data_IF_546058057364
#
_entry.id   IF_546058057364
#
_cell.length_a   1.000
_cell.length_b   1.000
_cell.length_c   1.000
_cell.angle_alpha   90.00
_cell.angle_beta   90.00
_cell.angle_gamma   90.00
#
_symmetry.space_group_name_H-M   'P 1'
#
loop_
_entity.id
_entity.type
_entity.pdbx_description
1 polymer ?
#
# COMPACT_ATOMS: atom_id res chain seq x y z
N UNK A 1 -24.18 18.21 -11.77
CA UNK A 1 -22.89 18.15 -12.81
C UNK A 1 -21.77 17.43 -11.82
N UNK A 2 -20.99 16.76 -12.19
CA UNK A 2 -19.88 16.12 -11.12
C UNK A 2 -18.52 17.15 -11.60
N UNK A 3 -17.61 17.49 -10.65
CA UNK A 3 -16.63 18.88 -10.86
C UNK A 3 -15.73 18.29 -11.78
N UNK A 4 -15.53 16.76 -11.70
CA UNK A 4 -14.17 16.40 -12.87
C UNK A 4 -14.59 16.81 -14.24
N UNK A 5 -15.99 16.49 -14.09
CA UNK A 5 -16.31 16.77 -15.73
C UNK A 5 -16.38 18.39 -16.14
N UNK A 6 -16.65 19.32 -15.02
CA UNK A 6 -16.42 20.78 -15.15
C UNK A 6 -15.25 21.28 -15.99
N UNK A 7 -14.06 20.74 -14.68
CA UNK A 7 -12.48 20.43 -15.38
C UNK A 7 -12.43 20.09 -16.43
N UNK A 8 -12.72 19.51 -17.12
CA UNK A 8 -12.85 18.47 -18.62
C UNK A 8 -13.29 19.50 -19.99
N UNK A 9 -14.36 20.22 -19.40
CA UNK A 9 -15.21 20.56 -20.53
C UNK A 9 -15.26 22.44 -20.03
N UNK A 10 -14.93 22.95 -19.35
CA UNK A 10 -15.25 23.97 -18.77
C UNK A 10 -15.06 25.14 -19.62
N UNK A 11 -14.93 24.96 -20.92
CA UNK A 11 -14.65 25.99 -21.81
C UNK A 11 -15.96 26.02 -22.64
N UNK A 12 -16.33 25.08 -23.00
CA UNK A 12 -17.89 24.63 -23.12
C UNK A 12 -19.45 25.04 -22.20
N UNK A 13 -19.01 25.49 -21.04
CA UNK A 13 -19.84 25.68 -19.57
C UNK A 13 -19.56 26.90 -19.29
N UNK A 14 -18.70 27.96 -19.73
CA UNK A 14 -18.60 29.06 -19.68
C UNK A 14 -19.94 30.01 -20.02
N UNK A 15 -20.17 30.86 -19.17
CA UNK A 15 -21.74 31.41 -19.28
C UNK A 15 -23.16 30.72 -19.24
N UNK A 16 -22.91 29.35 -18.99
CA UNK A 16 -24.15 28.37 -18.48
C UNK A 16 -24.25 28.16 -17.36
N UNK A 17 -25.83 27.92 -16.80
CA UNK A 17 -26.05 27.67 -15.77
C UNK A 17 -25.72 26.24 -15.74
N UNK A 18 -25.15 25.86 -14.15
CA UNK A 18 -25.11 24.40 -13.77
C UNK A 18 -25.90 24.30 -12.43
N UNK A 19 -26.07 23.11 -12.53
CA UNK A 19 -26.36 22.77 -10.66
C UNK A 19 -25.36 21.70 -10.35
N UNK A 20 -24.47 21.91 -9.25
CA UNK A 20 -23.67 20.99 -8.59
C UNK A 20 -23.75 20.88 -6.99
N UNK A 21 -23.23 19.57 -6.24
CA UNK A 21 -23.75 19.36 -5.32
C UNK A 21 -22.25 19.25 -4.47
N UNK A 22 -22.12 18.66 -3.13
CA UNK A 22 -20.64 18.50 -2.83
C UNK A 22 -20.74 18.79 -0.80
N UNK A 23 -19.45 18.93 -0.84
CA UNK A 23 -19.15 19.35 0.66
C UNK A 23 -18.33 20.58 0.72
N UNK A 24 -18.87 21.40 1.63
CA UNK A 24 -17.94 22.89 1.96
C UNK A 24 -16.39 22.38 2.75
N UNK A 25 -15.14 22.54 1.74
CA UNK A 25 -13.99 22.38 2.37
C UNK A 25 -13.34 23.88 2.74
N UNK A 26 -14.21 24.83 2.41
CA UNK A 26 -13.23 26.22 2.96
C UNK A 26 -14.48 27.42 2.82
N UNK A 27 -15.21 27.99 3.81
CA UNK A 27 -15.82 29.34 3.35
C UNK A 27 -15.24 30.51 3.99
N UNK A 28 -15.20 31.30 3.07
CA UNK A 28 -14.54 32.96 3.67
C UNK A 28 -16.01 33.56 3.25
N UNK A 29 -16.20 34.37 4.79
CA UNK A 29 -17.23 35.38 4.30
C UNK A 29 -17.04 36.77 4.79
N UNK A 30 -17.31 37.68 3.64
CA UNK A 30 -17.04 38.94 3.48
C UNK A 30 -18.37 39.80 3.66
N UNK A 31 -17.99 40.99 4.17
CA UNK A 31 -19.22 41.73 4.10
C UNK A 31 -20.41 41.74 2.92
N UNK A 32 -19.76 41.71 1.62
CA UNK A 32 -20.66 42.35 0.54
C UNK A 32 -20.34 40.32 -0.47
N UNK A 33 -19.52 40.05 -0.03
CA UNK A 33 -19.23 38.77 -1.04
C UNK A 33 -18.69 37.87 -0.64
N UNK A 34 -19.11 36.15 -0.70
CA UNK A 34 -18.78 35.01 0.16
C UNK A 34 -17.30 34.09 -0.59
N UNK A 35 -16.68 33.02 -0.43
CA UNK A 35 -16.21 32.27 -1.33
C UNK A 35 -16.49 30.90 -0.67
N UNK A 36 -16.51 30.02 -1.10
CA UNK A 36 -16.58 28.66 -1.02
C UNK A 36 -16.01 27.60 -1.62
N UNK A 37 -15.04 26.66 -1.26
CA UNK A 37 -13.83 25.90 -2.32
C UNK A 37 -15.70 24.40 -1.74
N UNK A 38 -15.71 24.12 -2.86
CA UNK A 38 -16.66 22.95 -2.70
C UNK A 38 -16.11 21.93 -3.50
N UNK A 39 -16.25 20.59 -2.70
CA UNK A 39 -15.78 19.13 -2.98
C UNK A 39 -16.87 18.33 -3.12
N UNK A 40 -16.92 17.53 -4.21
CA UNK A 40 -17.90 16.66 -4.75
C UNK A 40 -17.35 14.39 -4.56
N UNK A 41 -15.84 15.07 -4.37
CA UNK A 41 -15.12 13.85 -3.83
C UNK A 41 -15.00 13.25 -5.08
N UNK A 42 -15.50 13.87 -6.66
CA UNK A 42 -14.78 13.43 -8.05
C UNK A 42 -13.51 13.22 -8.41
N UNK A 43 -13.11 14.73 -8.45
CA UNK A 43 -11.81 14.67 -8.53
C UNK A 43 -10.58 15.75 -7.10
N UNK A 44 -9.65 16.00 -7.41
CA UNK A 44 -9.02 16.23 -6.11
C UNK A 44 -8.58 17.77 -6.35
N UNK A 45 -9.34 18.44 -7.17
CA UNK A 45 -9.69 19.99 -6.94
C UNK A 45 -10.43 19.98 -6.44
N UNK A 46 -10.98 21.33 -6.39
CA UNK A 46 -12.08 21.94 -5.61
C UNK A 46 -12.75 22.91 -6.35
N UNK A 47 -14.17 23.11 -6.48
CA UNK A 47 -14.85 24.27 -7.50
C UNK A 47 -15.22 25.63 -6.64
N UNK A 48 -14.21 26.50 -7.03
CA UNK A 48 -14.69 27.61 -5.92
C UNK A 48 -16.10 28.12 -6.18
N UNK A 49 -16.87 28.37 -5.34
CA UNK A 49 -17.94 29.12 -5.80
C UNK A 49 -17.82 30.96 -5.38
N UNK A 50 -18.66 31.77 -5.72
CA UNK A 50 -18.51 33.24 -5.30
C UNK A 50 -19.90 32.94 -5.30
N UNK A 51 -20.29 33.93 -4.15
CA UNK A 51 -21.85 34.31 -3.92
C UNK A 51 -21.69 36.22 -3.27
N UNK A 52 -22.92 36.82 -3.36
CA UNK A 52 -22.84 38.15 -3.09
C UNK A 52 -24.48 38.19 -2.97
N UNK A 53 -24.60 39.45 -2.96
CA UNK A 53 -25.60 40.12 -2.47
C UNK A 53 -27.10 39.90 -3.20
N UNK A 54 -26.60 39.41 -4.30
CA UNK A 54 -27.70 39.01 -5.27
C UNK A 54 -28.03 37.99 -5.01
N UNK A 55 -27.49 36.76 -4.41
CA UNK A 55 -27.48 35.35 -4.83
C UNK A 55 -28.84 35.57 -3.79
N UNK A 56 -29.70 34.54 -3.74
CA UNK A 56 -31.05 33.97 -3.04
C UNK A 56 -30.42 33.35 -2.10
N UNK A 57 -31.29 34.14 -0.93
CA UNK A 57 -30.51 33.48 0.75
C UNK A 57 -29.10 33.76 1.03
N UNK A 58 -28.69 34.79 0.53
CA UNK A 58 -27.34 35.37 1.20
C UNK A 58 -27.11 35.53 2.14
N UNK A 59 -27.78 35.61 3.43
CA UNK A 59 -27.85 36.06 4.75
C UNK A 59 -27.62 34.84 5.64
N UNK A 60 -28.71 33.75 5.40
CA UNK A 60 -28.44 32.32 5.13
C UNK A 60 -27.18 31.39 4.85
N UNK A 61 -26.87 31.82 3.94
CA UNK A 61 -25.96 31.31 3.36
C UNK A 61 -24.32 30.89 3.71
N UNK A 62 -24.46 32.20 4.71
CA UNK A 62 -23.35 33.34 5.55
C UNK A 62 -23.44 32.33 6.86
N UNK A 63 -24.51 31.83 7.13
CA UNK A 63 -24.56 31.12 8.55
C UNK A 63 -24.12 29.74 8.24
N UNK A 64 -24.05 29.06 6.97
CA UNK A 64 -23.75 27.42 6.28
C UNK A 64 -22.30 27.52 7.01
N UNK A 65 -22.21 26.22 7.82
CA UNK A 65 -20.86 25.94 8.59
C UNK A 65 -20.16 25.03 7.63
N UNK A 66 -18.60 24.82 8.08
CA UNK A 66 -17.76 24.28 7.08
C UNK A 66 -17.72 22.65 7.38
N UNK A 67 -17.79 22.26 5.91
CA UNK A 67 -18.00 20.57 6.36
C UNK A 67 -19.33 20.38 5.70
N UNK A 68 -20.51 21.17 5.89
CA UNK A 68 -21.77 21.06 5.51
C UNK A 68 -21.92 20.49 3.87
N UNK A 69 -23.12 19.72 3.68
CA UNK A 69 -23.35 19.49 2.53
C UNK A 69 -24.25 20.12 1.78
N UNK A 70 -24.13 20.37 0.37
CA UNK A 70 -24.95 22.01 -0.23
C UNK A 70 -25.23 21.64 -1.96
N UNK A 71 -25.99 22.07 -2.29
CA UNK A 71 -26.48 22.25 -3.72
C UNK A 71 -26.52 23.54 -4.01
N UNK A 72 -25.33 24.03 -5.55
CA UNK A 72 -25.12 25.54 -6.14
C UNK A 72 -26.05 25.20 -7.45
N UNK A 73 -26.33 26.04 -7.23
CA UNK A 73 -27.46 26.55 -9.01
C UNK A 73 -26.27 27.92 -9.72
N UNK A 74 -25.58 28.33 -9.98
CA UNK A 74 -25.48 29.12 -10.70
C UNK A 74 -24.79 29.06 -12.34
N UNK A 75 -23.73 30.20 -13.00
CA UNK A 75 -23.24 30.40 -13.66
C UNK A 75 -21.73 30.24 -14.15
N UNK A 76 -21.03 29.29 -14.44
CA UNK A 76 -19.89 29.55 -14.59
C UNK A 76 -19.58 30.27 -15.17
N UNK A 77 -18.35 31.11 -14.90
CA UNK A 77 -17.43 32.27 -15.31
C UNK A 77 -16.06 32.36 -15.03
N UNK A 78 -15.06 33.17 -16.03
CA UNK A 78 -13.90 33.04 -16.05
C UNK A 78 -13.74 33.81 -14.56
N UNK A 79 -12.66 32.72 -13.96
CA UNK A 79 -11.95 33.53 -12.87
C UNK A 79 -11.36 34.90 -13.01
N UNK A 80 -11.74 35.81 -12.25
CA UNK A 80 -10.39 36.89 -12.19
C UNK A 80 -9.36 36.48 -11.53
N UNK A 81 -9.28 35.04 -10.80
CA UNK A 81 -7.68 35.50 -10.14
C UNK A 81 -6.89 34.29 -10.83
N UNK A 82 -5.78 34.85 -10.89
CA UNK A 82 -4.49 34.37 -11.11
C UNK A 82 -4.19 32.77 -11.09
N UNK A 83 -3.98 31.63 -11.62
CA UNK A 83 -3.86 30.09 -11.47
C UNK A 83 -5.19 29.41 -11.34
N UNK A 84 -6.43 30.10 -11.73
CA UNK A 84 -7.79 29.95 -11.49
C UNK A 84 -8.12 29.99 -12.80
N UNK A 85 -8.65 29.04 -13.44
CA UNK A 85 -9.39 29.02 -15.07
C UNK A 85 -10.83 29.90 -15.09
N UNK A 86 -11.18 29.06 -13.97
CA UNK A 86 -13.41 29.48 -13.87
C UNK A 86 -13.40 29.59 -12.22
N UNK A 87 -14.69 29.64 -12.04
CA UNK A 87 -15.50 30.43 -10.82
C UNK A 87 -16.51 29.54 -10.92
N UNK A 88 -17.89 29.33 -10.17
CA UNK A 88 -19.31 29.61 -10.37
C UNK A 88 -19.93 30.81 -9.23
N UNK A 89 -20.53 31.19 -9.95
CA UNK A 89 -21.37 32.88 -9.57
C UNK A 89 -22.89 32.07 -8.98
N UNK A 90 -22.75 31.95 -7.84
CA UNK A 90 -24.07 31.35 -7.30
C UNK A 90 -25.28 32.39 -7.41
N UNK A 91 -26.16 31.94 -7.93
CA UNK A 91 -27.63 31.98 -8.20
C UNK A 91 -28.16 31.84 -6.77
N UNK A 92 -28.15 30.42 -6.46
CA UNK A 92 -28.85 29.80 -5.37
C UNK A 92 -27.74 28.70 -4.47
N UNK A 93 -28.00 28.76 -3.25
CA UNK A 93 -27.41 27.62 -2.29
C UNK A 93 -28.10 27.48 -1.14
N UNK A 94 -28.39 25.55 -1.60
CA UNK A 94 -29.84 25.54 -0.81
C UNK A 94 -28.38 24.18 0.37
N UNK A 95 -28.79 24.68 1.59
CA UNK A 95 -28.32 23.50 2.76
C UNK A 95 -28.94 22.65 2.53
N UNK A 96 -28.25 21.46 2.27
CA UNK A 96 -28.36 19.55 1.93
C UNK A 96 -28.57 18.94 3.19
N UNK A 97 -27.28 18.84 4.00
CA UNK A 97 -26.96 18.95 5.35
C UNK A 97 -26.13 19.48 6.36
N UNK A 98 -26.54 19.59 7.40
CA UNK A 98 -25.63 20.81 8.08
C UNK A 98 -24.73 19.73 8.81
N UNK A 99 -23.25 20.86 8.96
CA UNK A 99 -22.29 20.40 9.93
C UNK A 99 -22.30 21.13 11.08
N UNK A 100 -22.66 21.00 12.44
CA UNK A 100 -22.40 21.67 13.57
C UNK A 100 -21.17 21.59 13.88
N UNK A 101 -21.17 23.01 14.91
CA UNK A 101 -19.63 22.96 15.11
C UNK A 101 -18.85 22.42 16.24
N UNK A 102 -19.41 21.64 16.88
CA UNK A 102 -18.75 20.09 17.05
C UNK A 102 -17.85 19.23 15.96
N UNK A 103 -17.99 19.31 15.13
CA UNK A 103 -17.21 18.70 14.33
C UNK A 103 -16.06 19.00 14.38
N UNK A 104 -15.26 18.07 14.56
CA UNK A 104 -13.59 17.63 14.94
C UNK A 104 -12.60 18.03 14.04
N UNK A 105 -12.56 18.13 13.06
CA UNK A 105 -12.06 18.15 11.83
C UNK A 105 -12.38 19.70 11.48
N UNK A 106 -11.56 20.41 11.99
CA UNK A 106 -11.83 21.94 11.80
C UNK A 106 -11.57 22.66 10.76
N UNK A 107 -11.10 23.73 10.44
CA UNK A 107 -10.28 23.99 9.17
C UNK A 107 -9.10 24.29 9.59
N UNK A 108 -8.38 23.67 10.13
CA UNK A 108 -6.92 24.11 10.70
C UNK A 108 -6.34 22.86 10.51
N UNK A 109 -4.74 23.44 10.38
CA UNK A 109 -3.79 21.73 11.07
C UNK A 109 -4.24 21.03 11.48
N UNK A 110 -4.28 19.39 11.29
CA UNK A 110 -4.23 18.60 12.63
C UNK A 110 -3.34 17.76 12.64
N UNK A 111 -2.40 16.85 13.58
CA UNK A 111 -1.71 15.96 13.43
C UNK A 111 -2.05 14.74 12.84
N UNK A 112 -1.51 13.88 12.27
CA UNK A 112 -1.80 12.61 11.96
C UNK A 112 -2.04 11.98 13.00
N UNK A 113 -1.61 11.62 14.65
CA UNK A 113 -2.12 11.27 15.38
C UNK A 113 -3.75 11.30 15.95
N UNK A 114 -4.03 12.48 15.95
CA UNK A 114 -5.55 13.13 15.76
C UNK A 114 -6.05 12.41 15.07
N UNK A 115 -5.96 12.35 13.82
CA UNK A 115 -6.54 12.58 12.27
C UNK A 115 -6.72 10.74 12.20
N UNK A 116 -5.55 9.78 13.05
CA UNK A 116 -5.69 8.00 13.19
C UNK A 116 -6.91 7.80 14.36
N UNK A 117 -7.39 8.80 15.43
CA UNK A 117 -8.11 8.72 16.25
C UNK A 117 -9.65 9.06 15.38
N UNK A 118 -9.67 9.78 14.24
CA UNK A 118 -10.84 10.20 13.91
C UNK A 118 -10.75 9.13 12.24
N UNK A 119 -10.68 8.17 12.65
CA UNK A 119 -10.22 7.47 11.31
C UNK A 119 -11.26 7.63 10.10
N UNK A 120 -12.70 8.04 10.50
CA UNK A 120 -13.74 7.52 9.83
C UNK A 120 -14.16 8.60 8.80
N UNK A 121 -13.31 10.10 9.63
CA UNK A 121 -13.64 11.39 9.56
C UNK A 121 -12.50 11.68 8.36
N UNK A 122 -11.24 11.40 8.78
CA UNK A 122 -9.81 11.84 7.86
C UNK A 122 -9.92 11.98 6.82
N UNK A 123 -10.68 10.77 5.31
CA UNK A 123 -11.05 11.00 4.97
C UNK A 123 -11.40 12.48 4.31
N UNK A 124 -12.47 13.44 5.14
CA UNK A 124 -12.60 14.12 3.93
C UNK A 124 -11.44 15.48 4.31
N UNK A 125 -9.79 15.12 4.75
CA UNK A 125 -9.03 15.89 4.55
C UNK A 125 -7.95 16.01 3.39
N UNK A 126 -7.87 17.00 2.67
CA UNK A 126 -6.54 17.11 2.05
C UNK A 126 -5.73 16.43 1.45
N UNK A 127 -5.06 16.08 2.69
CA UNK A 127 -3.74 14.85 2.51
C UNK A 127 -4.18 13.27 2.33
N UNK A 128 -5.65 13.05 3.28
CA UNK A 128 -6.14 11.37 3.01
C UNK A 128 -6.47 11.40 1.84
N UNK A 129 -7.23 12.26 1.16
CA UNK A 129 -8.09 12.63 -0.35
C UNK A 129 -6.85 12.45 -1.66
N UNK A 130 -5.98 12.93 -0.66
CA UNK A 130 -4.59 12.41 -2.23
C UNK A 130 -3.59 11.19 -1.83
N UNK A 131 -3.68 10.29 -0.52
CA UNK A 131 -3.33 9.55 -0.17
C UNK A 131 -4.31 8.00 -0.68
N UNK A 132 -5.51 8.38 -0.27
CA UNK A 132 -6.70 7.30 -0.76
C UNK A 132 -6.62 7.62 -2.43
N UNK A 133 -6.66 8.46 -3.03
CA UNK A 133 -6.97 9.11 -4.40
C UNK A 133 -5.46 8.13 -5.36
N UNK A 134 -4.66 8.39 -4.73
CA UNK A 134 -2.90 7.13 -4.75
C UNK A 134 -3.15 6.11 -4.75
N UNK A 135 -3.91 5.90 -3.71
CA UNK A 135 -3.74 3.80 -3.07
C UNK A 135 -5.02 3.87 -4.47
N UNK A 136 -5.63 3.96 -4.74
CA UNK A 136 -6.71 3.97 -6.00
C UNK A 136 -6.18 3.55 -7.21
N UNK A 137 -5.84 4.21 -7.75
CA UNK A 137 -4.44 4.98 -8.89
C UNK A 137 -3.68 3.57 -8.94
N UNK A 138 -3.23 3.34 -7.70
CA UNK A 138 -1.63 2.44 -7.52
C UNK A 138 -2.50 1.37 -7.79
N UNK A 139 -3.23 0.56 -6.89
CA UNK A 139 -4.25 -0.38 -7.46
C UNK A 139 -4.24 -0.63 -8.51
N UNK A 140 -4.98 0.19 -9.59
CA UNK A 140 -5.13 -0.24 -10.91
C UNK A 140 -3.97 -0.38 -11.95
N UNK A 141 -2.69 0.25 -11.14
CA UNK A 141 -1.74 0.42 -12.09
C UNK A 141 -1.11 -1.51 -12.22
N UNK A 142 -0.76 -1.61 -10.45
CA UNK A 142 -0.47 -2.99 -10.39
C UNK A 142 -1.67 -4.19 -11.46
N UNK A 143 -2.86 -4.01 -10.97
CA UNK A 143 -3.55 -5.03 -12.15
C UNK A 143 -3.41 -4.82 -13.45
N UNK A 144 -3.24 -3.45 -13.63
CA UNK A 144 -3.29 -3.37 -15.53
C UNK A 144 -1.42 -4.08 -15.89
N UNK A 145 -0.43 -3.73 -15.16
CA UNK A 145 1.01 -4.12 -15.35
C UNK A 145 0.77 -5.77 -15.77
N UNK A 146 0.29 -6.69 -14.61
CA UNK A 146 0.21 -7.98 -14.17
C UNK A 146 -0.81 -8.22 -15.89
N UNK A 147 -1.67 -7.81 -15.87
CA UNK A 147 -2.86 -7.96 -16.97
C UNK A 147 -2.34 -8.09 -18.45
N UNK A 148 -1.72 -7.56 -18.50
CA UNK A 148 -0.85 -6.41 -19.93
C UNK A 148 -0.03 -7.28 -20.54
N UNK A 149 0.97 -7.83 -19.32
CA UNK A 149 2.07 -8.75 -19.29
C UNK A 149 1.40 -10.23 -19.94
N UNK A 150 0.11 -10.71 -19.25
CA UNK A 150 -0.91 -11.99 -19.47
C UNK A 150 -0.67 -12.70 -18.13
N UNK A 151 -0.46 -12.42 -17.14
CA UNK A 151 -0.74 -13.14 -15.96
C UNK A 151 -2.24 -13.28 -15.53
N UNK A 152 -2.45 -14.44 -14.80
CA UNK A 152 -3.75 -14.97 -14.19
C UNK A 152 -3.98 -14.19 -12.61
N UNK A 153 -4.78 -13.49 -12.66
CA UNK A 153 -5.22 -13.16 -11.25
C UNK A 153 -5.84 -13.93 -10.46
N UNK A 154 -4.99 -14.85 -9.45
CA UNK A 154 -5.58 -15.39 -8.43
C UNK A 154 -5.81 -14.95 -7.24
N UNK A 155 -7.60 -15.56 -6.82
CA UNK A 155 -8.08 -15.32 -5.56
C UNK A 155 -7.55 -16.48 -4.63
N UNK A 156 -6.66 -16.17 -3.93
CA UNK A 156 -6.27 -16.97 -2.77
C UNK A 156 -7.38 -17.04 -1.31
N UNK A 157 -7.26 -18.57 -0.95
CA UNK A 157 -7.88 -18.13 0.45
C UNK A 157 -7.65 -17.65 1.80
N UNK A 158 -8.22 -16.68 2.20
CA UNK A 158 -7.66 -16.48 3.31
C UNK A 158 -7.39 -17.46 4.26
N UNK A 159 -8.72 -18.21 4.76
CA UNK A 159 -8.37 -19.23 5.86
C UNK A 159 -7.19 -20.19 5.32
N UNK A 160 -6.43 -20.44 6.33
CA UNK A 160 -5.43 -21.55 6.21
C UNK A 160 -5.23 -22.74 7.15
N UNK A 161 -4.55 -23.48 6.93
CA UNK A 161 -4.42 -24.32 7.92
C UNK A 161 -2.82 -24.93 7.97
N UNK A 162 -1.95 -24.34 6.93
CA UNK A 162 -0.67 -24.33 6.38
C UNK A 162 0.07 -22.80 6.88
N UNK A 163 0.96 -22.76 7.53
CA UNK A 163 2.28 -21.41 7.63
C UNK A 163 2.89 -21.21 6.46
N UNK A 164 2.93 -20.22 5.34
CA UNK A 164 3.73 -19.86 4.44
C UNK A 164 5.59 -19.94 5.00
N UNK A 165 5.63 -18.96 5.96
CA UNK A 165 7.04 -18.52 6.11
C UNK A 165 7.32 -19.44 7.25
N UNK A 166 6.38 -20.26 8.52
CA UNK A 166 6.78 -21.51 9.24
C UNK A 166 7.26 -20.49 10.11
N UNK A 167 7.25 -19.71 10.51
CA UNK A 167 7.25 -18.91 11.25
C UNK A 167 6.50 -17.42 12.32
N UNK A 168 5.40 -18.13 11.30
CA UNK A 168 4.17 -16.80 11.30
C UNK A 168 3.18 -16.89 12.62
N UNK A 169 3.62 -16.09 13.10
CA UNK A 169 1.88 -15.54 14.14
C UNK A 169 1.29 -15.57 13.45
N UNK A 170 -0.04 -16.57 13.28
CA UNK A 170 -0.93 -16.37 12.39
C UNK A 170 -2.22 -16.44 13.86
N UNK A 171 -2.75 -15.27 13.19
CA UNK A 171 -4.11 -15.52 13.76
C UNK A 171 -5.31 -16.17 13.89
N UNK A 172 -5.53 -17.35 14.47
CA UNK A 172 -6.48 -18.26 14.90
C UNK A 172 -7.75 -18.12 14.71
N UNK A 173 -8.36 -18.81 13.73
CA UNK A 173 -9.94 -18.38 13.46
C UNK A 173 -10.36 -19.76 14.35
N UNK A 174 -12.03 -19.71 15.00
CA UNK A 174 -12.04 -20.53 15.62
C UNK A 174 -14.12 -19.90 16.16
N UNK A 175 -14.91 -20.87 16.12
CA UNK A 175 -16.09 -20.68 15.88
C UNK A 175 -16.54 -21.54 17.45
N UNK A 176 -15.54 -21.87 18.02
CA UNK A 176 -16.05 -22.38 19.50
C UNK A 176 -15.99 -21.05 20.37
N UNK A 177 -17.06 -21.38 21.13
CA UNK A 177 -16.75 -20.67 22.76
C UNK A 177 -15.97 -20.79 23.57
N UNK A 178 -14.99 -19.30 23.77
CA UNK A 178 -14.09 -19.29 24.05
C UNK A 178 -14.43 -19.50 26.01
N UNK A 179 -15.44 -18.63 26.17
CA UNK A 179 -15.99 -18.98 27.92
C UNK A 179 -15.91 -20.04 28.16
N UNK A 180 -16.68 -21.33 27.27
CA UNK A 180 -16.83 -21.90 27.62
C UNK A 180 -15.06 -23.08 27.93
N UNK A 181 -14.11 -22.99 27.01
CA UNK A 181 -13.25 -22.84 26.72
C UNK A 181 -12.35 -22.98 28.40
N UNK A 182 -12.70 -21.79 28.39
CA UNK A 182 -12.02 -21.27 29.78
C UNK A 182 -12.08 -22.21 30.83
N UNK A 183 -13.76 -22.57 30.66
CA UNK A 183 -14.78 -22.97 32.10
C UNK A 183 -13.91 -24.53 32.10
N UNK A 184 -13.90 -25.23 30.83
CA UNK A 184 -13.64 -26.50 30.79
C UNK A 184 -11.88 -26.98 30.90
N UNK A 185 -11.02 -26.18 30.32
CA UNK A 185 -9.79 -26.44 30.08
C UNK A 185 -9.88 -27.06 28.85
N UNK A 186 -10.48 -27.35 28.04
CA UNK A 186 -10.67 -28.01 27.24
C UNK A 186 -10.52 -27.64 25.48
N UNK A 187 -9.93 -27.85 24.57
CA UNK A 187 -9.81 -27.28 23.15
C UNK A 187 -10.05 -28.59 22.20
N UNK A 188 -11.31 -28.70 21.22
CA UNK A 188 -11.26 -29.52 20.31
C UNK A 188 -11.02 -29.06 18.85
N UNK A 189 -10.81 -29.20 18.55
CA UNK A 189 -10.35 -28.70 17.02
C UNK A 189 -11.44 -29.72 15.88
N UNK A 190 -11.30 -30.79 16.67
CA UNK A 190 -11.99 -32.11 15.63
C UNK A 190 -13.44 -31.46 15.76
N UNK A 191 -13.98 -31.03 16.56
CA UNK A 191 -15.61 -30.26 17.21
C UNK A 191 -15.49 -28.65 16.24
N UNK A 192 -14.67 -27.91 15.58
CA UNK A 192 -14.59 -26.75 15.35
C UNK A 192 -14.87 -26.35 13.78
N UNK A 193 -15.17 -25.54 13.56
CA UNK A 193 -15.64 -25.63 11.89
C UNK A 193 -15.39 -26.21 10.81
N UNK A 194 -14.36 -26.65 11.13
CA UNK A 194 -12.93 -27.13 10.42
C UNK A 194 -12.54 -28.54 10.05
N UNK A 195 -13.05 -28.91 11.35
CA UNK A 195 -12.48 -29.98 12.02
C UNK A 195 -10.39 -30.34 12.21
N UNK A 196 -10.56 -28.86 12.21
CA UNK A 196 -8.95 -28.76 12.39
C UNK A 196 -8.32 -27.38 12.71
N UNK A 197 -7.25 -27.38 13.17
CA UNK A 197 -6.61 -25.72 14.00
C UNK A 197 -6.32 -24.80 12.16
N UNK A 198 -6.62 -23.66 12.28
CA UNK A 198 -6.84 -22.80 11.02
C UNK A 198 -6.69 -21.70 11.33
N UNK A 199 -5.92 -20.64 11.06
CA UNK A 199 -5.71 -19.83 11.01
C UNK A 199 -5.97 -18.51 9.25
N UNK A 200 -5.49 -17.05 9.44
CA UNK A 200 -5.77 -16.39 8.53
C UNK A 200 -4.00 -16.44 8.25
N UNK A 201 -4.51 -16.65 6.90
CA UNK A 201 -2.87 -16.11 5.87
C UNK A 201 -1.66 -15.43 5.67
N UNK A 202 -0.54 -15.64 6.09
CA UNK A 202 0.11 -14.82 6.55
C UNK A 202 1.08 -14.44 4.68
N UNK A 203 0.79 -15.15 3.98
CA UNK A 203 1.02 -15.09 2.69
C UNK A 203 0.14 -16.70 1.80
N UNK A 204 0.10 -16.04 0.42
CA UNK A 204 -0.74 -16.60 -0.71
C UNK A 204 -0.08 -17.06 -1.85
N UNK A 205 1.50 -17.25 -1.40
CA UNK A 205 2.58 -17.72 -2.19
C UNK A 205 2.48 -19.64 -2.46
N UNK A 206 2.10 -20.07 -1.71
CA UNK A 206 2.26 -21.70 -1.56
C UNK A 206 0.67 -22.11 -2.65
N UNK A 207 -0.46 -20.86 -2.63
CA UNK A 207 -1.43 -21.47 -3.71
C UNK A 207 -0.74 -20.98 -4.95
N UNK A 208 -0.47 -19.67 -5.01
CA UNK A 208 0.54 -19.35 -6.32
C UNK A 208 1.46 -20.31 -6.94
N UNK A 209 2.11 -20.54 -6.07
CA UNK A 209 3.22 -22.34 -7.12
C UNK A 209 2.21 -22.86 -7.38
N UNK A 210 1.05 -23.37 -7.13
CA UNK A 210 -0.02 -24.47 -7.95
C UNK A 210 -0.28 -24.57 -9.12
N UNK A 211 -0.91 -22.69 -8.98
CA UNK A 211 -1.29 -21.93 -9.84
C UNK A 211 -0.11 -21.63 -11.31
N UNK A 212 0.80 -21.16 -10.97
CA UNK A 212 2.06 -20.92 -11.82
C UNK A 212 2.32 -22.02 -12.53
N UNK A 213 2.61 -23.64 -11.81
CA UNK A 213 2.69 -25.08 -12.70
C UNK A 213 2.22 -25.45 -13.80
N UNK A 214 0.47 -24.39 -13.79
CA UNK A 214 -0.66 -24.65 -14.62
C UNK A 214 -0.53 -23.49 -15.69
N UNK A 215 -0.46 -21.99 -15.29
CA UNK A 215 -0.72 -21.00 -16.21
C UNK A 215 0.19 -20.06 -16.31
N UNK A 216 1.59 -21.06 -16.09
CA UNK A 216 2.99 -20.16 -16.03
C UNK A 216 2.93 -19.22 -15.34
N UNK A 217 2.12 -17.87 -15.34
CA UNK A 217 2.57 -16.46 -14.91
C UNK A 217 0.73 -16.64 -14.03
N UNK A 218 1.34 -16.23 -12.47
CA UNK A 218 0.52 -16.01 -11.55
C UNK A 218 0.35 -14.71 -10.78
N UNK A 219 -0.70 -14.28 -10.44
CA UNK A 219 -0.50 -13.13 -9.10
C UNK A 219 -1.23 -12.92 -8.14
N UNK A 220 -1.45 -12.94 -6.91
CA UNK A 220 -2.40 -12.45 -6.26
C UNK A 220 -2.04 -11.02 -5.76
N UNK A 221 -3.22 -10.10 -5.48
CA UNK A 221 -3.52 -9.28 -4.86
C UNK A 221 -4.56 -9.20 -3.63
N UNK A 222 -4.11 -9.64 -2.64
CA UNK A 222 -5.42 -9.59 -1.46
C UNK A 222 -5.12 -9.41 -0.14
N UNK A 223 -5.64 -9.70 0.78
CA UNK A 223 -5.62 -9.32 2.34
C UNK A 223 -4.30 -10.33 3.19
N UNK A 224 -3.75 -9.73 3.93
CA UNK A 224 -2.86 -10.53 4.47
C UNK A 224 -2.90 -10.35 5.65
N UNK A 225 -2.55 -11.38 6.62
CA UNK A 225 -2.75 -10.89 8.05
C UNK A 225 -1.77 -11.56 8.71
N UNK A 226 -0.81 -10.96 10.12
CA UNK A 226 0.57 -11.03 10.61
C UNK A 226 0.17 -10.90 12.18
N UNK A 227 0.02 -11.45 13.19
CA UNK A 227 -0.37 -11.17 14.54
C UNK A 227 1.20 -10.99 15.47
N UNK A 228 1.59 -10.30 14.70
CA UNK A 228 3.08 -9.00 15.47
C UNK A 228 2.64 -8.11 15.87
N UNK A 229 3.03 -7.93 17.37
CA UNK A 229 3.16 -7.17 18.35
C UNK A 229 4.32 -6.26 17.92
N UNK A 230 4.61 -6.33 16.88
CA UNK A 230 5.24 -4.84 16.68
C UNK A 230 4.78 -3.34 16.56
N UNK A 231 5.88 -2.26 17.02
CA UNK A 231 4.95 -1.01 17.16
C UNK A 231 5.99 -0.20 16.03
N UNK A 232 6.51 -0.27 15.05
CA UNK A 232 7.36 0.65 14.41
C UNK A 232 6.27 1.02 13.41
N UNK A 233 6.62 2.19 12.59
CA UNK A 233 6.03 2.32 11.98
C UNK A 233 5.36 1.76 10.24
N UNK A 234 6.10 0.83 10.31
CA UNK A 234 6.20 0.25 9.23
C UNK A 234 5.48 -1.37 9.16
N UNK A 235 4.42 -1.77 10.07
CA UNK A 235 3.66 -2.74 10.78
C UNK A 235 1.87 -2.23 11.04
N UNK A 236 1.43 -3.46 10.44
CA UNK A 236 0.13 -3.31 10.52
C UNK A 236 -0.36 -5.18 10.62
N UNK A 237 -1.19 -5.26 11.52
CA UNK A 237 -1.94 -6.63 11.77
C UNK A 237 -2.30 -6.99 10.36
N UNK A 238 -2.88 -6.28 9.63
CA UNK A 238 -4.12 -6.62 8.33
C UNK A 238 -3.33 -5.72 7.32
N UNK A 239 -2.96 -6.33 6.13
CA UNK A 239 -2.38 -4.81 5.19
C UNK A 239 -2.64 -6.30 3.76
N UNK A 240 -2.38 -5.44 2.63
CA UNK A 240 -2.36 -5.99 1.30
C UNK A 240 -0.98 -6.51 0.58
N UNK A 241 -1.20 -7.77 0.50
CA UNK A 241 0.43 -8.36 -0.47
C UNK A 241 0.10 -8.59 -1.97
N UNK A 242 0.98 -8.11 -3.05
CA UNK A 242 0.76 -8.40 -4.20
C UNK A 242 2.01 -9.63 -4.30
N UNK A 243 1.54 -10.70 -4.78
CA UNK A 243 2.65 -12.13 -4.99
C UNK A 243 2.34 -12.46 -6.35
N UNK A 244 3.79 -12.23 -6.98
CA UNK A 244 3.48 -12.89 -8.50
C UNK A 244 4.31 -14.55 -8.23
N UNK A 245 3.92 -15.37 -8.97
CA UNK A 245 4.77 -16.72 -9.04
C UNK A 245 5.04 -16.37 -10.56
N UNK A 246 6.05 -17.40 -11.33
CA UNK A 246 6.29 -17.78 -12.38
C UNK A 246 6.87 -18.60 -12.79
N UNK A 247 6.62 -19.69 -13.69
CA UNK A 247 6.88 -20.88 -13.99
C UNK A 247 8.44 -20.48 -15.15
N UNK A 248 9.10 -21.42 -15.16
CA UNK A 248 10.37 -21.18 -16.23
C UNK A 248 10.92 -20.10 -15.67
N UNK A 249 11.26 -19.77 -14.50
CA UNK A 249 11.97 -17.92 -14.48
C UNK A 249 12.96 -18.45 -13.26
N UNK A 250 14.39 -17.93 -13.43
CA UNK A 250 15.40 -18.27 -12.69
C UNK A 250 15.20 -16.95 -11.18
N UNK A 251 16.13 -16.90 -10.81
CA UNK A 251 16.26 -15.38 -10.04
C UNK A 251 16.43 -13.67 -10.67
N UNK A 252 16.85 -14.01 -11.43
CA UNK A 252 17.69 -12.77 -12.42
C UNK A 252 16.55 -12.52 -12.90
N UNK A 253 15.69 -13.69 -14.05
CA UNK A 253 14.13 -13.32 -14.27
C UNK A 253 13.22 -12.81 -13.82
N UNK A 254 12.88 -13.01 -12.10
CA UNK A 254 12.52 -12.72 -11.16
C UNK A 254 12.46 -10.90 -10.92
N UNK A 255 13.82 -10.39 -10.76
CA UNK A 255 14.28 -9.09 -10.67
C UNK A 255 14.44 -8.47 -11.60
N UNK A 256 14.19 -8.77 -12.51
CA UNK A 256 14.14 -7.90 -14.07
C UNK A 256 12.14 -7.51 -13.87
N UNK A 257 12.18 -8.34 -13.60
CA UNK A 257 9.58 -8.38 -13.64
C UNK A 257 9.47 -7.15 -12.33
N UNK A 258 10.20 -7.41 -11.27
CA UNK A 258 10.16 -6.43 -9.79
C UNK A 258 10.73 -5.31 -10.24
N UNK A 259 11.61 -5.02 -11.12
CA UNK A 259 12.67 -3.60 -11.41
C UNK A 259 11.24 -2.94 -12.17
N UNK A 260 11.00 -3.64 -13.28
CA UNK A 260 9.51 -3.03 -14.42
C UNK A 260 8.82 -3.06 -13.69
N UNK A 261 8.31 -3.65 -12.91
CA UNK A 261 6.91 -3.76 -12.18
C UNK A 261 7.21 -2.10 -11.45
N UNK A 262 8.16 -1.49 -10.66
CA UNK A 262 8.35 -0.50 -9.74
C UNK A 262 8.35 0.97 -10.79
N UNK A 263 9.29 0.43 -11.79
CA UNK A 263 9.02 1.86 -13.06
C UNK A 263 7.45 1.81 -13.66
N UNK A 264 6.95 0.98 -13.25
CA UNK A 264 5.37 0.87 -14.12
C UNK A 264 4.67 2.02 -13.64
N UNK A 265 4.60 1.12 -12.07
CA UNK A 265 3.76 1.88 -11.37
C UNK A 265 3.82 3.23 -10.61
N UNK A 266 5.31 3.37 -11.23
CA UNK A 266 6.05 5.28 -10.35
C UNK A 266 6.00 6.27 -11.80
N UNK A 267 5.72 5.34 -12.92
CA UNK A 267 5.12 6.04 -14.08
C UNK A 267 3.88 6.61 -14.40
N UNK A 268 3.47 5.43 -13.76
CA UNK A 268 1.99 5.08 -13.94
C UNK A 268 0.90 6.35 -12.72
N UNK A 269 1.19 6.23 -11.86
CA UNK A 269 0.88 7.17 -10.47
C UNK A 269 1.58 9.00 -11.23
N UNK A 270 2.46 8.60 -11.62
CA UNK A 270 2.48 10.02 -11.90
C UNK A 270 2.10 10.89 -13.14
N UNK A 271 1.52 9.99 -13.58
CA UNK A 271 0.82 10.27 -15.20
C UNK A 271 -0.66 10.47 -14.78
N UNK A 272 -1.46 9.56 -13.85
CA UNK A 272 -2.55 9.69 -13.55
C UNK A 272 -2.99 10.44 -11.81
N UNK A 273 -2.11 10.41 -10.96
CA UNK A 273 -2.55 11.08 -10.11
C UNK A 273 -1.46 12.57 -9.89
N UNK A 274 -1.46 13.38 -11.02
CA UNK A 274 -0.92 15.01 -11.22
C UNK A 274 -0.97 15.76 -9.88
N UNK A 275 -2.30 15.94 -9.91
CA UNK A 275 -2.97 17.16 -8.63
C UNK A 275 -2.30 16.36 -7.16
N UNK A 276 -2.29 15.12 -7.00
CA UNK A 276 -2.79 15.06 -5.61
C UNK A 276 -0.68 14.58 -5.44
N UNK A 277 -0.07 14.22 -6.58
CA UNK A 277 1.32 14.09 -6.29
C UNK A 277 1.90 15.20 -6.42
N UNK A 278 1.59 16.20 -6.99
CA UNK A 278 1.77 17.92 -6.90
C UNK A 278 1.68 18.02 -5.14
N UNK A 279 0.44 18.28 -4.60
CA UNK A 279 -0.06 18.26 -2.94
C UNK A 279 1.03 17.84 -2.49
N UNK A 280 1.18 16.42 -2.65
CA UNK A 280 2.09 15.21 -1.77
C UNK A 280 3.88 15.72 -2.08
N UNK A 281 4.15 16.21 -2.61
CA UNK A 281 5.31 17.02 -3.20
C UNK A 281 5.65 18.38 -2.09
N UNK A 282 4.36 18.76 -2.19
CA UNK A 282 4.75 20.38 -1.67
C UNK A 282 4.65 20.46 0.14
N UNK A 283 3.85 19.15 0.16
CA UNK A 283 3.29 19.49 1.80
C UNK A 283 3.52 18.32 2.66
N UNK A 284 3.87 17.12 2.45
CA UNK A 284 4.29 15.96 2.92
C UNK A 284 5.79 15.58 2.47
N UNK A 285 6.24 15.33 1.19
CA UNK A 285 8.07 15.03 1.19
C UNK A 285 8.64 15.95 0.17
N UNK A 286 8.87 16.94 0.28
CA UNK A 286 9.69 18.03 -0.47
C UNK A 286 10.84 17.19 -1.47
N UNK A 287 10.72 17.40 -2.87
CA UNK A 287 11.30 16.43 -3.81
C UNK A 287 11.12 15.03 -3.85
N UNK A 288 9.94 14.77 -3.67
CA UNK A 288 8.70 13.73 -3.96
C UNK A 288 9.17 13.15 -5.10
N UNK A 289 8.58 14.03 -6.44
CA UNK A 289 8.38 13.87 -8.20
C UNK A 289 9.78 13.24 -8.17
N UNK A 290 11.10 14.30 -7.97
CA UNK A 290 12.20 14.66 -8.31
C UNK A 290 12.93 12.75 -8.16
N UNK A 291 12.77 12.61 -6.74
CA UNK A 291 13.11 11.29 -6.31
C UNK A 291 12.65 10.07 -7.07
N UNK A 292 10.97 10.00 -7.27
CA UNK A 292 10.47 8.91 -7.75
C UNK A 292 10.63 8.79 -9.74
N UNK A 293 11.40 10.08 -10.05
CA UNK A 293 11.47 10.68 -11.49
C UNK A 293 12.60 9.80 -11.51
N UNK A 294 13.32 9.92 -10.62
CA UNK A 294 15.09 9.21 -10.67
C UNK A 294 14.84 7.97 -10.66
N UNK A 295 14.24 6.82 -9.63
CA UNK A 295 13.95 5.55 -9.97
C UNK A 295 13.82 5.54 -11.18
N UNK A 296 12.86 6.12 -12.29
CA UNK A 296 12.46 5.45 -13.62
C UNK A 296 13.59 5.44 -14.55
N UNK A 297 15.14 6.11 -13.92
CA UNK A 297 15.97 6.47 -15.03
C UNK A 297 17.10 5.38 -14.27
N UNK A 298 17.47 4.24 -13.48
CA UNK A 298 17.97 3.63 -12.27
C UNK A 298 17.64 2.82 -13.34
N UNK A 299 19.26 1.94 -13.06
CA UNK A 299 19.55 0.50 -13.50
C UNK A 299 19.36 -0.63 -11.92
N UNK A 300 18.76 -0.90 -11.47
CA UNK A 300 18.56 -1.52 -10.12
C UNK A 300 19.77 -2.60 -10.24
N UNK A 301 21.04 -2.36 -9.22
CA UNK A 301 22.24 -3.07 -8.82
C UNK A 301 21.94 -4.57 -8.37
N UNK A 302 22.28 -5.67 -8.73
CA UNK A 302 22.30 -7.06 -8.21
C UNK A 302 23.57 -7.07 -7.10
N UNK A 303 23.73 -6.64 -5.64
CA UNK A 303 24.65 -6.81 -5.30
C UNK A 303 24.55 -8.13 -3.86
N UNK A 304 25.38 -9.12 -4.20
CA UNK A 304 25.18 -10.43 -2.78
C UNK A 304 25.41 -9.48 -1.69
N UNK A 305 24.73 -10.55 -0.70
CA UNK A 305 24.65 -10.34 0.72
C UNK A 305 26.47 -9.67 1.27
N UNK A 306 27.32 -10.79 0.66
CA UNK A 306 28.61 -10.68 1.42
C UNK A 306 29.40 -9.50 0.81
N UNK A 307 29.16 -9.02 -0.30
CA UNK A 307 29.42 -7.68 -0.74
C UNK A 307 28.62 -6.26 0.06
N UNK A 308 27.41 -6.72 0.78
CA UNK A 308 27.03 -5.35 1.35
C UNK A 308 27.87 -5.40 2.88
N UNK A 309 27.79 -6.34 3.30
CA UNK A 309 28.72 -6.86 4.53
C UNK A 309 29.97 -5.83 4.57
N UNK A 310 30.71 -6.50 3.26
CA UNK A 310 32.17 -5.46 3.22
C UNK A 310 32.64 -4.06 3.00
N UNK A 311 31.12 -3.77 2.21
CA UNK A 311 30.95 -2.05 2.46
C UNK A 311 30.64 -1.98 3.33
N UNK A 312 29.60 -2.07 4.14
CA UNK A 312 29.15 -1.66 5.43
C UNK A 312 30.80 -2.01 6.68
N UNK A 313 31.05 -2.84 6.98
CA UNK A 313 32.79 -2.79 7.48
C UNK A 313 33.75 -1.68 7.16
N UNK A 314 33.92 -1.90 5.47
CA UNK A 314 34.53 -0.35 5.51
C UNK A 314 34.36 1.17 5.58
N UNK A 315 32.66 1.13 5.54
CA UNK A 315 32.35 2.30 5.93
C UNK A 315 33.03 3.31 7.08
N UNK A 316 33.89 2.40 7.67
CA UNK A 316 33.86 3.32 8.93
C UNK A 316 33.20 3.96 9.80
N UNK A 317 31.54 3.81 9.78
CA UNK A 317 30.57 4.09 10.59
C UNK A 317 30.26 3.33 11.79
N UNK A 318 30.29 3.42 13.28
CA UNK A 318 29.65 2.93 14.22
C UNK A 318 28.34 2.44 14.43
N UNK A 319 27.97 1.51 13.54
CA UNK A 319 26.50 0.70 13.72
C UNK A 319 26.22 0.35 15.41
N UNK A 320 24.75 0.58 15.60
CA UNK A 320 24.49 0.16 16.91
C UNK A 320 24.44 -1.69 16.46
N UNK A 321 23.96 -1.71 15.63
CA UNK A 321 24.24 -3.61 15.48
C UNK A 321 25.53 -3.49 14.55
N UNK A 322 26.40 -4.28 14.58
CA UNK A 322 27.77 -4.58 14.17
C UNK A 322 27.28 -5.48 12.96
N UNK A 323 27.64 -5.21 11.48
CA UNK A 323 27.40 -5.75 10.50
C UNK A 323 28.27 -6.85 10.36
N UNK A 324 28.11 -8.66 10.47
CA UNK A 324 29.09 -9.35 10.45
C UNK A 324 27.91 -10.46 9.45
N UNK A 325 29.14 -11.33 9.07
CA UNK A 325 28.09 -12.20 7.90
C UNK A 325 27.38 -13.23 8.86
N UNK A 326 26.63 -13.79 8.64
CA UNK A 326 25.59 -14.62 9.12
C UNK A 326 24.48 -14.02 9.84
N UNK A 327 24.63 -12.49 10.24
CA UNK A 327 23.77 -11.54 10.80
C UNK A 327 22.63 -10.81 10.01
N UNK A 328 20.93 -10.73 10.45
CA UNK A 328 20.74 -10.06 9.60
C UNK A 328 20.99 -8.57 9.58
N UNK A 329 20.09 -8.14 8.07
CA UNK A 329 20.19 -6.68 7.99
C UNK A 329 19.77 -5.38 8.79
N UNK A 330 19.92 -4.88 9.30
CA UNK A 330 19.48 -3.82 10.23
C UNK A 330 19.24 -2.48 9.45
N UNK A 331 17.97 -1.98 9.80
CA UNK A 331 17.35 -0.63 9.24
C UNK A 331 18.58 0.24 9.24
N UNK A 332 19.51 0.18 9.96
CA UNK A 332 20.42 1.49 9.52
C UNK A 332 21.22 0.67 8.58
N UNK A 333 21.52 -0.11 8.71
CA UNK A 333 22.46 -0.95 7.04
C UNK A 333 21.52 -0.98 5.79
N UNK A 334 20.06 -1.05 5.84
CA UNK A 334 19.24 -0.80 4.68
C UNK A 334 19.52 1.42 4.71
N UNK A 335 19.84 1.77 4.80
CA UNK A 335 19.28 3.10 5.20
C UNK A 335 20.93 3.34 4.33
N UNK A 336 22.10 2.98 5.17
CA UNK A 336 23.40 3.37 4.56
C UNK A 336 23.76 2.91 3.11
N UNK A 337 23.54 1.39 2.91
CA UNK A 337 23.77 1.14 1.61
C UNK A 337 22.88 1.47 0.63
N UNK A 338 21.49 2.09 0.51
CA UNK A 338 20.85 2.85 -0.15
C UNK A 338 20.98 4.07 -0.45
N UNK A 339 22.09 5.14 0.75
CA UNK A 339 22.46 6.21 0.49
C UNK A 339 23.78 6.20 -0.46
N UNK A 340 24.43 4.67 0.38
CA UNK A 340 25.77 4.55 -1.29
C UNK A 340 25.14 4.13 -2.04
N UNK A 341 24.17 3.39 -2.56
CA UNK A 341 24.13 3.25 -3.86
C UNK A 341 23.62 4.30 -4.62
N UNK A 342 22.71 5.27 -3.93
CA UNK A 342 21.81 6.51 -4.34
C UNK A 342 20.53 5.74 -5.45
N UNK A 343 20.63 4.53 -5.60
CA UNK A 343 19.44 4.11 -6.53
C UNK A 343 18.80 2.88 -5.78
N UNK A 344 17.41 2.10 -6.17
CA UNK A 344 16.86 0.94 -5.35
C UNK A 344 18.41 -0.06 -5.88
N UNK A 345 18.36 -0.97 -5.29
CA UNK A 345 19.24 -2.42 -5.75
C UNK A 345 18.76 -3.53 -4.88
N UNK A 346 19.11 -4.82 -5.62
CA UNK A 346 18.69 -5.94 -4.83
C UNK A 346 19.61 -6.49 -4.13
N UNK A 347 19.52 -6.71 -3.00
CA UNK A 347 20.53 -7.79 -1.86
C UNK A 347 20.37 -8.67 -2.18
N UNK A 348 21.32 -9.74 -3.00
CA UNK A 348 21.07 -10.72 -3.43
C UNK A 348 21.88 -11.90 -2.52
N UNK A 349 21.56 -13.44 -2.79
CA UNK A 349 22.30 -14.68 -2.35
C UNK A 349 23.03 -14.74 -0.84
N UNK A 350 21.62 -14.51 -0.26
CA UNK A 350 22.17 -14.57 1.71
C UNK A 350 22.32 -15.93 1.69
N UNK A 351 22.38 -15.83 3.15
CA UNK A 351 22.78 -17.26 4.05
C UNK A 351 22.08 -18.24 3.98
N UNK A 352 21.42 -19.25 4.26
CA UNK A 352 20.46 -20.14 4.01
C UNK A 352 19.88 -19.87 5.66
N UNK A 353 20.68 -19.77 6.06
CA UNK A 353 20.18 -19.88 8.20
C UNK A 353 19.17 -18.66 8.24
N UNK A 354 19.20 -16.94 7.41
CA UNK A 354 18.09 -15.93 7.60
C UNK A 354 17.60 -16.43 6.21
N UNK A 355 17.22 -17.51 5.55
CA UNK A 355 16.24 -17.04 4.63
C UNK A 355 15.12 -18.43 5.10
N UNK A 356 13.97 -18.31 4.49
CA UNK A 356 12.82 -19.45 4.63
C UNK A 356 12.92 -20.58 3.61
N UNK A 357 12.80 -21.52 4.32
CA UNK A 357 12.95 -22.89 3.62
C UNK A 357 12.62 -23.87 2.39
N UNK A 358 11.41 -22.34 1.40
CA UNK A 358 11.23 -22.47 0.11
C UNK A 358 11.92 -22.30 -1.04
N UNK A 359 13.40 -21.23 -0.52
CA UNK A 359 13.87 -20.96 -1.07
C UNK A 359 15.27 -21.92 -1.94
N UNK A 360 15.43 -22.18 -3.34
CA UNK A 360 16.81 -22.62 -4.21
C UNK A 360 17.96 -22.44 -3.10
N UNK A 361 18.82 -24.15 -2.76
CA UNK A 361 19.85 -24.43 -1.98
C UNK A 361 20.78 -23.91 -3.32
N UNK A 362 21.89 -22.62 -2.64
CA UNK A 362 23.11 -23.02 -3.92
C UNK A 362 24.00 -23.39 -2.94
N UNK A 363 25.26 -24.28 -4.35
CA UNK A 363 26.16 -24.99 -3.65
C UNK A 363 26.83 -24.58 -2.57
N UNK A 364 27.24 -22.80 -2.73
CA UNK A 364 28.05 -22.01 -1.97
C UNK A 364 27.80 -22.05 0.14
N UNK A 365 26.27 -22.53 -0.08
CA UNK A 365 25.84 -22.51 1.07
C UNK A 365 24.76 -21.37 1.28
N UNK A 366 24.52 -20.43 0.35
CA UNK A 366 23.70 -19.41 0.38
C UNK A 366 22.26 -19.72 -0.47
N UNK A 367 21.20 -19.32 -0.70
CA UNK A 367 20.01 -19.05 -1.27
C UNK A 367 19.75 -18.24 -2.59
N UNK A 368 19.29 -18.57 -3.41
CA UNK A 368 18.77 -17.90 -4.60
C UNK A 368 17.74 -16.82 -3.97
N UNK A 369 17.87 -16.04 -3.48
CA UNK A 369 16.96 -15.00 -2.68
C UNK A 369 17.58 -13.11 -3.10
N UNK A 370 16.23 -12.86 -3.43
CA UNK A 370 16.85 -11.20 -2.82
C UNK A 370 16.10 -10.49 -2.68
N UNK A 371 16.43 -9.48 -1.87
CA UNK A 371 15.60 -8.46 -1.27
C UNK A 371 15.63 -7.02 -1.91
N UNK A 372 14.34 -5.99 -2.74
CA UNK A 372 14.57 -5.12 -3.36
C UNK A 372 14.65 -4.28 -1.85
N UNK A 373 16.33 -3.00 -2.14
CA UNK A 373 16.40 -1.98 -1.02
C UNK A 373 15.61 -0.76 -2.15
N UNK A 374 14.89 0.09 -1.33
CA UNK A 374 14.95 1.70 -1.85
C UNK A 374 15.14 2.64 -1.18
N UNK A 375 15.75 3.58 -1.58
CA UNK A 375 15.98 4.67 -1.08
C UNK A 375 15.31 5.37 0.15
N UNK A 376 15.72 5.52 1.28
CA UNK A 376 14.45 6.27 2.18
C UNK A 376 13.19 5.38 2.39
N UNK A 377 13.25 4.30 2.46
CA UNK A 377 12.36 2.83 3.11
C UNK A 377 13.07 1.93 3.53
N UNK A 378 14.12 1.11 3.02
CA UNK A 378 14.74 -0.16 2.88
C UNK A 378 13.89 -0.97 2.39
N UNK A 379 13.74 -2.38 2.45
CA UNK A 379 13.00 -3.51 2.06
C UNK A 379 11.87 -3.32 1.68
N UNK A 380 11.37 -3.48 0.24
CA UNK A 380 10.07 -3.16 -0.07
C UNK A 380 9.84 -4.62 -0.68
N UNK A 381 10.51 -5.51 -1.26
CA UNK A 381 10.15 -6.78 -1.54
C UNK A 381 11.13 -8.04 -1.53
N UNK A 382 10.27 -8.85 -0.75
CA UNK A 382 11.39 -10.34 -0.49
C UNK A 382 10.82 -11.36 -1.69
N UNK A 383 12.10 -12.12 -2.26
CA UNK A 383 11.84 -12.46 -3.34
C UNK A 383 12.77 -13.71 -3.92
N UNK A 384 12.41 -14.66 -4.24
CA UNK A 384 13.45 -16.07 -4.48
C UNK A 384 12.85 -17.03 -5.22
N UNK A 385 14.16 -17.50 -6.19
CA UNK A 385 13.91 -18.69 -6.97
C UNK A 385 13.56 -19.78 -6.20
N UNK A 386 12.47 -20.71 -6.42
CA UNK A 386 11.64 -21.49 -5.44
C UNK A 386 12.76 -23.25 -5.19
N UNK A 387 12.47 -24.01 -4.35
CA UNK A 387 13.07 -25.54 -4.60
C UNK A 387 12.83 -26.17 -5.04
N UNK A 388 13.15 -26.25 -6.48
CA UNK A 388 12.26 -27.35 -7.49
C UNK A 388 13.44 -28.64 -6.80
N UNK A 389 13.97 -28.98 -6.16
CA UNK A 389 14.50 -30.17 -5.75
C UNK A 389 13.76 -31.06 -4.30
N UNK A 390 13.18 -32.06 -4.47
CA UNK A 390 12.12 -33.03 -3.50
C UNK A 390 13.25 -32.88 -2.45
N UNK A 391 14.75 -33.64 -2.62
CA UNK A 391 14.94 -34.05 -1.19
C UNK A 391 15.57 -32.98 -0.45
N UNK A 392 16.42 -31.98 -1.25
CA UNK A 392 16.99 -30.45 -0.79
C UNK A 392 15.62 -29.97 0.02
N UNK A 393 14.86 -29.85 -0.50
CA UNK A 393 13.26 -28.89 0.34
C UNK A 393 13.15 -29.98 0.89
N UNK A 394 12.73 -31.18 1.10
CA UNK A 394 12.76 -32.05 2.53
C UNK A 394 13.83 -31.73 3.66
N UNK A 395 15.35 -32.13 2.94
CA UNK A 395 15.90 -32.04 3.90
C UNK A 395 16.15 -30.67 4.71
N UNK A 396 15.58 -29.85 4.37
CA UNK A 396 15.69 -28.35 4.71
C UNK A 396 14.70 -27.93 5.60
N UNK A 397 13.03 -28.78 5.35
CA UNK A 397 12.27 -29.02 6.65
C UNK A 397 12.62 -29.29 7.65
N UNK A 398 13.15 -30.77 7.63
CA UNK A 398 13.94 -31.19 8.58
C UNK A 398 14.48 -30.61 9.51
N UNK A 399 15.92 -30.07 8.62
CA UNK A 399 16.50 -28.86 9.48
C UNK A 399 16.14 -28.17 10.22
N UNK A 400 15.30 -27.61 9.88
CA UNK A 400 13.88 -26.71 10.77
C UNK A 400 13.08 -27.24 11.64
N UNK A 401 12.83 -28.34 12.00
CA UNK A 401 12.36 -29.59 12.64
C UNK A 401 10.37 -28.96 12.32
N UNK A 402 10.59 -28.44 11.32
CA UNK A 402 9.25 -28.69 10.47
C UNK A 402 8.38 -29.34 10.48
N UNK A 403 6.94 -29.77 10.68
CA UNK A 403 6.28 -30.86 10.94
C UNK A 403 5.69 -31.18 8.88
N UNK A 404 6.29 -31.94 8.30
CA UNK A 404 6.36 -32.08 6.97
C UNK A 404 4.60 -32.68 6.66
N UNK A 405 4.33 -33.42 7.07
CA UNK A 405 3.10 -33.74 7.02
C UNK A 405 2.06 -32.50 6.98
N UNK A 406 2.09 -31.48 7.27
CA UNK A 406 1.43 -30.50 7.26
C UNK A 406 1.21 -29.49 5.92
N UNK A 407 2.90 -30.53 5.10
CA UNK A 407 2.91 -29.39 4.30
C UNK A 407 3.56 -30.31 2.72
N UNK A 408 2.41 -31.26 3.06
CA UNK A 408 2.21 -33.03 1.89
C UNK A 408 2.12 -32.13 0.70
N UNK A 409 1.05 -31.86 0.90
CA UNK A 409 0.27 -31.40 -0.79
C UNK A 409 1.89 -30.29 -1.59
N UNK A 410 1.90 -29.15 -0.81
CA UNK A 410 3.20 -28.46 -1.00
C UNK A 410 4.41 -29.61 -1.62
N UNK A 411 4.62 -30.28 -1.01
CA UNK A 411 6.03 -31.38 -1.31
C UNK A 411 5.68 -31.89 -2.61
N UNK A 412 4.36 -32.38 -2.49
CA UNK A 412 3.94 -33.19 -3.72
C UNK A 412 4.18 -32.20 -5.49
N UNK A 413 4.00 -31.05 -5.46
CA UNK A 413 4.09 -30.36 -6.11
C UNK A 413 5.66 -30.37 -6.89
N UNK A 414 6.67 -31.22 -6.07
CA UNK A 414 8.32 -31.01 -6.67
C UNK A 414 8.04 -32.46 -7.47
N UNK A 415 6.89 -33.33 -7.00
CA UNK A 415 7.06 -34.84 -7.49
C UNK A 415 6.57 -34.76 -8.80
N UNK A 416 5.19 -34.01 -9.12
CA UNK A 416 4.08 -33.98 -10.32
C UNK A 416 4.66 -33.11 -11.39
N UNK A 417 5.83 -32.99 -11.75
CA UNK A 417 6.30 -32.63 -12.72
C UNK A 417 6.37 -31.06 -12.94
N UNK A 418 7.73 -30.92 -11.64
CA UNK A 418 8.20 -29.78 -11.36
C UNK A 418 9.34 -29.10 -12.28
N UNK A 419 9.38 -27.47 -11.97
CA UNK A 419 9.74 -26.72 -12.90
C UNK A 419 10.43 -25.60 -11.91
N UNK A 420 11.72 -25.05 -12.75
CA UNK A 420 12.56 -24.14 -12.34
C UNK A 420 10.92 -22.54 -11.92
N UNK A 421 11.36 -21.97 -11.18
CA UNK A 421 9.85 -20.54 -11.45
C UNK A 421 10.73 -20.29 -9.39
N UNK A 422 9.97 -18.97 -9.96
CA UNK A 422 10.56 -17.38 -8.94
C UNK A 422 9.41 -16.55 -8.51
N UNK A 423 9.33 -16.06 -7.12
CA UNK A 423 7.65 -15.02 -7.13
C UNK A 423 8.84 -14.14 -6.24
N UNK A 424 7.68 -13.31 -5.86
CA UNK A 424 8.30 -11.93 -4.80
C UNK A 424 6.77 -11.98 -3.78
N UNK A 425 6.79 -11.44 -3.04
CA UNK A 425 6.36 -10.73 -2.23
C UNK A 425 6.52 -8.99 -2.01
N UNK A 426 5.28 -8.38 -2.44
CA UNK A 426 4.93 -6.67 -1.90
C UNK A 426 4.89 -6.46 -0.59
N UNK A 427 4.63 -6.05 -0.10
CA UNK A 427 3.64 -4.90 0.90
C UNK A 427 3.04 -3.66 0.17
N UNK A 428 1.75 -4.02 -0.01
CA UNK A 428 1.04 -2.82 -1.11
C UNK A 428 0.85 -1.23 -0.15
N UNK A 429 1.02 -1.61 1.04
CA UNK A 429 1.03 -0.48 2.10
C UNK A 429 2.47 0.13 2.00
N UNK A 430 4.03 -0.45 2.62
CA UNK A 430 4.93 0.32 2.01
C UNK A 430 5.60 0.92 0.58
N UNK A 431 4.83 -0.16 -0.60
CA UNK A 431 4.91 0.36 -1.88
C UNK A 431 4.14 2.03 -2.31
N UNK A 432 3.11 2.30 -1.30
CA UNK A 432 2.27 3.11 -1.57
C UNK A 432 2.86 4.56 -0.53
N UNK A 433 3.31 3.86 0.63
CA UNK A 433 4.34 4.93 1.38
C UNK A 433 5.57 5.51 0.93
N UNK A 434 6.29 4.47 -0.20
CA UNK A 434 7.41 4.97 -0.92
C UNK A 434 6.83 6.06 -2.15
N UNK A 435 5.76 5.88 -3.03
CA UNK A 435 5.19 6.30 -3.81
C UNK A 435 4.88 8.03 -3.11
N UNK A 436 4.00 7.89 -2.21
CA UNK A 436 3.41 9.24 -1.55
C UNK A 436 4.47 9.93 -0.49
N UNK A 437 5.86 9.30 -0.03
CA UNK A 437 6.32 10.19 0.72
C UNK A 437 5.88 9.86 2.25
N UNK A 438 4.75 9.17 2.59
CA UNK A 438 4.57 8.89 3.79
C UNK A 438 5.10 8.15 4.52
N UNK A 439 5.34 8.46 6.19
CA UNK A 439 6.47 7.84 6.64
C UNK A 439 5.80 6.97 7.82
N UNK A 440 4.62 6.74 7.71
CA UNK A 440 4.12 5.89 8.58
C UNK A 440 2.46 4.85 7.98
N UNK A 441 2.47 3.60 7.88
CA UNK A 441 1.87 2.84 7.75
C UNK A 441 0.27 2.99 7.66
N UNK A 442 0.55 3.34 9.20
CA UNK A 442 -0.91 3.97 9.85
C UNK A 442 -2.05 4.70 8.61
N UNK A 443 -0.94 5.94 8.13
CA UNK A 443 -1.56 6.51 7.13
C UNK A 443 -1.92 6.58 5.72
N UNK A 444 -1.52 5.39 5.11
CA UNK A 444 -1.54 4.81 4.08
C UNK A 444 -3.07 4.02 4.04
N UNK A 445 -3.15 3.43 5.10
CA UNK A 445 -4.48 2.49 5.56
C UNK A 445 -5.41 2.97 5.75
N UNK A 446 -6.28 2.49 5.60
CA UNK A 446 -8.30 3.22 5.43
C UNK A 446 -8.43 3.11 7.30
N UNK A 447 -8.36 1.58 7.87
CA UNK A 447 -8.55 1.51 8.89
C UNK A 447 -7.69 0.63 9.68
N UNK A 448 -6.82 1.12 9.81
CA UNK A 448 -5.30 0.15 10.47
C UNK A 448 -5.46 -0.44 11.50
N UNK A 449 -5.37 -2.08 11.57
CA UNK A 449 -5.27 -2.91 12.46
C UNK A 449 -3.68 -3.17 13.05
N UNK A 450 -3.80 -2.62 14.52
CA UNK A 450 -2.45 -2.78 14.86
C UNK A 450 -2.57 -3.76 16.37
N UNK A 451 -1.57 -3.90 17.27
CA UNK A 451 -1.65 -4.30 18.10
C UNK A 451 -1.97 -3.15 19.47
N UNK A 452 -3.13 -3.97 19.88
CA UNK A 452 -4.44 -3.03 20.85
C UNK A 452 -4.85 -2.38 19.99
N UNK A 453 -5.45 -1.89 18.93
CA UNK A 453 -6.29 -1.10 18.39
C UNK A 453 -7.40 -1.77 16.84
N UNK A 454 -8.35 -2.05 17.34
CA UNK A 454 -9.36 -2.44 16.21
C UNK A 454 -10.67 -1.90 16.27
N UNK A 455 -10.48 -0.57 16.19
CA UNK A 455 -11.41 0.25 17.02
C UNK A 455 -12.61 0.96 15.84
N UNK A 456 -12.57 0.19 14.40
CA UNK A 456 -13.80 0.16 13.28
C UNK A 456 -14.05 -0.59 12.53
#
# INVERSE_FOLDING_TARGET
MEIKDIYKQYKELLDKDIEVRGWIRKHRKQKEVGFIDLSDGTCFKKLQIVYDKSTKNFEDIAKIHFGSSVKVIGTLIPSPADGQCFELKAKEIYLIGDCPEDYPIQPKAHSREFLREQAYLRPRTTLFQAVFRVRSILSMAIHEYFQSQGYLYLHAPIFTASDCEGAGEMFQVTTQDLDKIAETGKVSYEDDFFGKKVGLSVSTQFEAETFAQAFSKVYTFGPTFRADKSHTPYHVAEFWQIEPEVAFCDLDGIMDIAEDLVKYVIKYTLDHAKDEMEYLDKYVEKGLIDRLTKVLTCNFKRVPYKECIDILKKSGKDFEFKPEYGSDIAKEHEKYLTDYFKCPFFLTMWPKELKSFYMKQMPDGTVAGADLEMPGIGEVFGMSQREEDLDKLVSRMKELDMKIEEYEWYIKLRKYGTCERSGFGIGFERLLMYITGIDNIKDVTPYPRVHKSCDY
#
